data_IF_526776598733
#
_entry.id   IF_526776598733
#
_cell.length_a   1.000
_cell.length_b   1.000
_cell.length_c   1.000
_cell.angle_alpha   90.00
_cell.angle_beta   90.00
_cell.angle_gamma   90.00
#
_symmetry.space_group_name_H-M   'P 1'
#
loop_
_entity.id
_entity.type
_entity.pdbx_description
1 polymer ?
#
# COMPACT_ATOMS: atom_id res chain seq x y z
N UNK A 1 -2.17 7.20 -5.22
CA UNK A 1 -3.33 7.45 -6.76
C UNK A 1 -4.13 8.68 -5.95
N UNK A 2 -5.27 7.78 -4.85
CA UNK A 2 -6.41 8.60 -4.14
C UNK A 2 -5.77 9.72 -3.80
N UNK A 3 -4.71 10.43 -2.95
CA UNK A 3 -4.41 11.67 -2.97
C UNK A 3 -4.35 12.39 -3.94
N UNK A 4 -3.58 12.49 -4.96
CA UNK A 4 -3.65 13.00 -6.22
C UNK A 4 -5.30 13.37 -6.60
N UNK A 5 -5.81 12.50 -7.38
CA UNK A 5 -7.07 12.93 -7.60
C UNK A 5 -8.06 13.17 -6.72
N UNK A 6 -7.78 13.20 -5.33
CA UNK A 6 -8.41 13.85 -4.25
C UNK A 6 -8.17 15.61 -4.28
N UNK A 7 -6.89 15.70 -4.78
CA UNK A 7 -6.39 17.57 -4.57
C UNK A 7 -6.61 18.30 -6.13
N UNK A 8 -6.47 16.85 -6.92
CA UNK A 8 -7.04 17.18 -8.41
C UNK A 8 -8.46 16.21 -9.30
N UNK A 9 -8.90 16.88 -8.33
CA UNK A 9 -10.55 15.83 -9.42
C UNK A 9 -10.76 15.68 -10.33
N UNK A 10 -10.32 17.06 -11.40
CA UNK A 10 -10.68 17.03 -12.88
C UNK A 10 -9.68 16.13 -13.36
N UNK A 11 -8.55 15.75 -12.59
CA UNK A 11 -7.49 14.60 -13.38
C UNK A 11 -8.29 13.10 -13.47
N UNK A 12 -9.41 12.45 -12.54
CA UNK A 12 -10.42 11.59 -12.91
C UNK A 12 -11.21 11.60 -14.20
N UNK A 13 -11.53 12.44 -15.20
CA UNK A 13 -11.98 12.57 -15.85
C UNK A 13 -11.55 13.72 -17.18
N UNK A 14 -10.76 13.81 -17.48
CA UNK A 14 -10.10 15.07 -18.50
C UNK A 14 -9.76 14.61 -20.02
N UNK A 15 -11.53 14.43 -20.39
CA UNK A 15 -11.17 14.43 -22.09
C UNK A 15 -11.10 15.42 -22.88
N UNK A 16 -9.60 15.57 -23.76
CA UNK A 16 -9.07 16.63 -24.42
C UNK A 16 -10.33 16.89 -25.89
N UNK A 17 -10.50 18.45 -25.43
CA UNK A 17 -11.49 18.95 -26.72
C UNK A 17 -11.52 18.78 -28.05
N UNK A 18 -9.79 18.64 -28.40
CA UNK A 18 -9.46 18.73 -30.03
C UNK A 18 -9.55 16.97 -29.74
N UNK A 19 -10.22 16.84 -30.97
CA UNK A 19 -10.81 15.01 -31.58
C UNK A 19 -9.23 14.73 -31.79
N UNK A 20 -8.02 15.30 -32.49
CA UNK A 20 -7.20 15.18 -32.57
C UNK A 20 -6.24 14.25 -31.60
N UNK A 21 -6.25 14.82 -30.07
CA UNK A 21 -5.80 14.17 -29.50
C UNK A 21 -6.62 13.30 -28.04
N UNK A 22 -8.18 13.10 -28.98
CA UNK A 22 -8.87 11.88 -28.02
C UNK A 22 -8.23 10.59 -28.13
N UNK A 23 -7.28 10.24 -29.60
CA UNK A 23 -6.62 8.71 -30.07
C UNK A 23 -5.64 8.60 -29.09
N UNK A 24 -4.63 9.92 -28.30
CA UNK A 24 -3.77 9.57 -27.90
C UNK A 24 -4.24 9.49 -25.97
N UNK A 25 -3.17 8.79 -25.41
CA UNK A 25 -3.36 9.16 -23.79
C UNK A 25 -3.74 10.31 -23.21
N UNK A 26 -4.43 10.43 -22.22
CA UNK A 26 -5.61 10.92 -21.19
C UNK A 26 -6.20 10.47 -20.40
N UNK A 27 -6.69 11.27 -19.57
CA UNK A 27 -6.86 10.54 -17.92
C UNK A 27 -8.13 10.44 -17.85
N UNK A 28 -8.94 8.87 -17.56
CA UNK A 28 -9.95 8.69 -17.42
C UNK A 28 -9.76 7.73 -16.72
N UNK A 29 -11.20 6.74 -15.87
CA UNK A 29 -11.17 6.00 -15.04
C UNK A 29 -10.19 4.78 -15.56
N UNK A 30 -10.69 3.97 -16.85
CA UNK A 30 -10.04 3.00 -17.51
C UNK A 30 -8.23 3.12 -17.45
N UNK A 31 -7.83 4.56 -17.63
CA UNK A 31 -6.35 4.65 -18.26
C UNK A 31 -5.67 4.96 -16.60
N UNK A 32 -6.61 5.49 -15.58
CA UNK A 32 -5.84 5.44 -13.96
C UNK A 32 -5.84 3.76 -13.96
N UNK A 33 -6.95 3.10 -13.84
CA UNK A 33 -6.89 1.63 -13.28
C UNK A 33 -5.82 0.92 -13.71
N UNK A 34 -5.08 1.15 -15.66
CA UNK A 34 -3.96 0.63 -16.12
C UNK A 34 -2.86 0.98 -15.36
N UNK A 35 -2.95 2.55 -15.09
CA UNK A 35 -1.91 3.15 -14.10
C UNK A 35 -1.30 2.65 -13.26
N UNK A 36 -2.19 2.07 -12.28
CA UNK A 36 -1.88 1.27 -10.88
C UNK A 36 -1.40 -0.18 -11.96
N UNK A 37 -1.47 -1.10 -12.34
CA UNK A 37 -1.73 -2.04 -12.85
C UNK A 37 -0.26 -1.76 -13.32
N UNK A 38 0.11 -1.08 -14.13
CA UNK A 38 1.78 -1.20 -14.98
C UNK A 38 2.75 -0.39 -13.60
N UNK A 39 2.25 0.68 -13.09
CA UNK A 39 2.84 1.13 -11.97
C UNK A 39 3.04 -0.11 -10.99
N UNK A 40 2.51 -1.11 -10.59
CA UNK A 40 2.95 -1.93 -9.60
C UNK A 40 3.57 -3.17 -9.82
N UNK A 41 3.37 -3.58 -11.10
CA UNK A 41 3.96 -4.98 -11.92
C UNK A 41 5.58 -4.13 -12.52
N UNK A 42 5.55 -3.06 -12.94
CA UNK A 42 6.88 -2.22 -13.16
C UNK A 42 7.49 -2.33 -12.03
N UNK A 43 7.19 -1.58 -10.75
CA UNK A 43 7.71 -1.80 -9.33
C UNK A 43 8.37 -2.59 -8.94
N UNK A 44 7.47 -4.45 -9.28
CA UNK A 44 7.96 -5.38 -8.85
C UNK A 44 8.77 -6.01 -9.72
N UNK A 45 8.14 -5.59 -10.77
CA UNK A 45 9.61 -6.57 -11.98
C UNK A 45 10.92 -5.83 -11.90
N UNK A 46 11.02 -4.84 -10.67
CA UNK A 46 12.34 -4.11 -10.62
C UNK A 46 12.59 -3.00 -12.22
N UNK A 47 11.64 -2.76 -12.90
CA UNK A 47 11.82 -1.90 -14.09
C UNK A 47 12.41 -0.60 -13.24
N UNK A 48 12.76 0.02 -14.57
CA UNK A 48 13.98 1.57 -14.54
C UNK A 48 12.42 2.62 -14.12
N UNK A 49 13.19 3.63 -13.63
CA UNK A 49 11.94 4.88 -13.64
C UNK A 49 11.48 5.48 -14.38
N UNK A 50 12.63 5.49 -15.58
CA UNK A 50 12.22 5.57 -17.04
C UNK A 50 11.07 4.80 -17.61
N UNK A 51 11.24 3.74 -17.58
CA UNK A 51 10.44 2.80 -17.75
C UNK A 51 8.89 2.89 -17.38
N UNK A 52 9.14 3.11 -16.39
CA UNK A 52 7.78 3.36 -14.90
C UNK A 52 7.37 4.76 -15.61
N UNK A 53 7.92 5.57 -15.91
CA UNK A 53 7.54 6.88 -16.66
C UNK A 53 6.94 6.66 -17.86
N UNK A 54 7.51 5.79 -18.93
CA UNK A 54 7.05 5.70 -20.19
C UNK A 54 5.84 4.90 -19.85
N UNK A 55 5.12 3.91 -19.25
CA UNK A 55 4.46 3.10 -19.01
C UNK A 55 3.24 4.20 -18.60
N UNK A 56 3.46 5.35 -17.37
CA UNK A 56 2.32 6.12 -16.66
C UNK A 56 2.02 7.08 -17.52
N UNK A 57 2.71 8.05 -18.38
CA UNK A 57 2.16 8.75 -19.85
C UNK A 57 2.01 8.39 -20.33
N UNK A 58 2.28 7.13 -20.82
CA UNK A 58 1.81 6.47 -22.02
C UNK A 58 0.23 5.73 -21.89
N UNK A 59 -0.21 5.65 -20.70
CA UNK A 59 -1.72 5.42 -20.14
C UNK A 59 -2.72 6.57 -19.96
N UNK A 60 -2.01 7.91 -19.28
CA UNK A 60 -3.21 9.17 -18.80
C UNK A 60 -2.20 10.29 -19.79
N UNK A 61 -1.50 9.96 -20.20
CA UNK A 61 -0.83 11.37 -20.78
C UNK A 61 0.42 12.13 -19.86
N UNK A 62 0.96 13.02 -20.29
CA UNK A 62 2.43 13.62 -19.92
C UNK A 62 2.34 14.25 -19.24
N UNK A 63 1.47 15.42 -18.82
CA UNK A 63 1.23 16.07 -17.63
C UNK A 63 0.52 15.51 -16.13
N UNK A 64 -0.88 14.78 -16.51
CA UNK A 64 -1.10 13.61 -15.45
C UNK A 64 -0.08 12.65 -14.53
N UNK A 65 0.36 12.26 -16.01
CA UNK A 65 1.65 10.72 -15.83
C UNK A 65 3.00 11.60 -14.91
N UNK A 66 3.31 13.25 -15.34
CA UNK A 66 4.50 13.72 -14.63
C UNK A 66 3.90 14.07 -13.17
N UNK A 67 3.14 14.06 -13.12
CA UNK A 67 2.33 14.71 -11.34
C UNK A 67 1.81 13.37 -10.63
N UNK A 68 1.57 12.51 -11.29
CA UNK A 68 1.49 11.28 -10.72
C UNK A 68 2.96 10.64 -9.89
N UNK A 69 4.06 10.90 -11.39
CA UNK A 69 5.28 10.45 -10.37
C UNK A 69 5.79 11.49 -9.26
N UNK A 70 5.65 12.64 -9.43
CA UNK A 70 5.81 13.26 -8.58
C UNK A 70 5.42 13.17 -7.27
N UNK A 71 3.82 12.69 -6.86
CA UNK A 71 3.10 12.56 -6.26
C UNK A 71 3.79 11.27 -5.43
N UNK A 72 4.49 10.55 -6.44
CA UNK A 72 4.71 8.75 -5.75
C UNK A 72 6.26 9.35 -4.99
N UNK A 73 6.98 10.06 -5.88
CA UNK A 73 8.37 10.33 -5.48
C UNK A 73 8.15 11.01 -4.01
N UNK A 74 7.24 12.07 -3.42
CA UNK A 74 6.97 13.06 -2.96
C UNK A 74 6.43 11.87 -1.57
N UNK A 75 6.22 10.68 -1.70
CA UNK A 75 5.78 9.39 -0.18
C UNK A 75 7.35 9.03 -0.05
N UNK A 76 8.55 9.25 -0.45
CA UNK A 76 9.55 8.67 0.11
C UNK A 76 9.65 7.32 0.89
N UNK A 77 8.46 6.62 0.21
CA UNK A 77 8.16 5.07 0.80
C UNK A 77 9.58 4.19 0.55
N UNK A 78 9.76 3.92 1.84
CA UNK A 78 11.07 2.61 1.63
C UNK A 78 10.67 1.47 1.41
N UNK A 79 11.28 0.59 0.06
CA UNK A 79 11.40 -0.63 -0.64
C UNK A 79 10.94 -1.66 0.63
N UNK A 80 10.65 -2.50 0.66
CA UNK A 80 9.57 -3.62 1.83
C UNK A 80 11.05 -4.43 1.89
N UNK A 81 11.90 -4.66 0.53
CA UNK A 81 12.69 -5.53 0.46
C UNK A 81 14.06 -5.14 1.38
N UNK A 82 14.69 -3.77 1.24
CA UNK A 82 15.37 -3.31 2.17
C UNK A 82 15.39 -3.46 3.45
N UNK A 83 13.85 -3.02 3.48
CA UNK A 83 13.39 -3.11 5.14
C UNK A 83 13.27 -4.27 5.62
N UNK A 84 13.18 -5.17 4.34
CA UNK A 84 13.44 -7.04 5.46
C UNK A 84 15.18 -7.05 5.40
N UNK A 85 15.78 -6.51 4.43
CA UNK A 85 17.26 -6.58 4.64
C UNK A 85 18.01 -6.41 6.37
N UNK A 86 17.58 -5.06 6.88
CA UNK A 86 17.94 -4.82 7.72
C UNK A 86 17.28 -4.02 8.29
N UNK A 87 16.50 -5.12 9.31
CA UNK A 87 14.88 -4.37 10.21
C UNK A 87 15.08 -4.25 11.12
N UNK A 88 15.95 -3.74 11.79
CA UNK A 88 16.92 -3.01 13.16
C UNK A 88 16.77 -1.42 12.93
N UNK A 89 18.18 -1.66 11.77
CA UNK A 89 18.26 0.00 11.08
C UNK A 89 17.24 0.94 10.54
N UNK A 90 15.91 -0.22 10.31
CA UNK A 90 15.10 0.38 9.37
C UNK A 90 14.08 1.75 9.23
N UNK A 91 14.55 2.99 8.37
CA UNK A 91 14.42 4.19 8.69
C UNK A 91 12.41 4.30 8.38
N UNK A 92 11.60 4.39 9.28
CA UNK A 92 9.78 4.76 8.98
C UNK A 92 9.64 5.56 8.87
N UNK A 93 8.52 5.99 7.84
CA UNK A 93 8.45 7.20 7.55
C UNK A 93 7.54 7.65 9.13
N UNK A 94 7.89 9.64 9.29
CA UNK A 94 7.30 9.79 10.96
C UNK A 94 5.54 9.77 10.14
N UNK A 95 4.83 10.44 9.23
CA UNK A 95 3.84 10.08 8.88
C UNK A 95 3.17 8.72 9.35
N UNK A 96 2.35 8.87 9.68
CA UNK A 96 1.74 7.37 10.24
C UNK A 96 0.67 6.82 9.09
N UNK A 97 0.18 7.24 8.30
CA UNK A 97 -0.40 6.93 6.96
C UNK A 97 0.89 6.21 6.16
N UNK A 98 1.16 7.14 6.05
CA UNK A 98 3.01 6.60 4.93
C UNK A 98 3.61 5.03 5.78
N UNK A 99 4.13 4.94 7.05
CA UNK A 99 4.66 3.88 7.93
C UNK A 99 3.52 2.88 7.38
N UNK A 100 1.91 3.21 7.84
CA UNK A 100 1.34 2.39 7.71
C UNK A 100 1.13 1.59 5.99
N UNK A 101 1.22 2.06 5.06
CA UNK A 101 1.94 1.56 3.68
C UNK A 101 3.38 1.06 3.72
N UNK A 102 4.21 1.69 4.05
CA UNK A 102 5.15 0.71 4.49
C UNK A 102 5.71 -0.56 4.92
N UNK A 103 4.70 -0.66 5.83
CA UNK A 103 4.80 -1.78 6.72
C UNK A 103 3.55 -2.94 6.29
N UNK A 104 2.62 -2.55 5.65
CA UNK A 104 1.34 -3.12 4.48
C UNK A 104 2.46 -3.85 3.69
N UNK A 105 3.24 -2.93 2.72
CA UNK A 105 4.19 -3.76 1.71
C UNK A 105 4.84 -4.72 2.16
N UNK A 106 6.23 -4.42 3.13
CA UNK A 106 6.51 -5.50 4.00
C UNK A 106 5.74 -7.05 4.18
N UNK A 107 4.37 -6.64 4.50
CA UNK A 107 3.73 -7.72 5.24
C UNK A 107 3.57 -8.45 3.67
N UNK A 108 3.05 -7.59 2.60
CA UNK A 108 2.68 -8.07 0.96
C UNK A 108 3.82 -8.94 0.52
N UNK A 109 4.98 -8.11 1.04
CA UNK A 109 6.37 -8.97 0.69
C UNK A 109 6.69 -10.09 1.11
N UNK A 110 6.32 -10.29 2.35
CA UNK A 110 6.19 -11.41 2.75
C UNK A 110 5.33 -12.55 2.62
N UNK A 111 4.31 -12.08 1.90
CA UNK A 111 3.15 -13.21 1.28
C UNK A 111 3.17 -13.48 -0.16
N UNK A 112 3.85 -12.88 -0.62
CA UNK A 112 4.68 -13.25 -1.94
C UNK A 112 5.51 -14.07 -2.16
N UNK A 113 6.18 -14.34 -1.01
CA UNK A 113 7.48 -15.64 -1.04
C UNK A 113 7.36 -15.59 0.22
N UNK A 114 7.10 -16.74 0.91
CA UNK A 114 6.94 -16.97 2.42
C UNK A 114 7.96 -17.85 2.61
N UNK A 115 9.19 -17.59 3.57
CA UNK A 115 10.35 -17.98 4.12
C UNK A 115 10.29 -17.45 5.42
N UNK A 116 10.68 -18.51 6.49
CA UNK A 116 11.19 -18.42 7.72
C UNK A 116 11.78 -17.07 8.39
N UNK A 117 13.31 -17.28 6.94
CA UNK A 117 14.13 -15.62 7.62
C UNK A 117 13.25 -14.35 7.27
N UNK A 118 12.17 -14.29 6.00
CA UNK A 118 11.45 -13.12 5.90
C UNK A 118 10.48 -12.86 6.80
N UNK A 119 9.68 -13.76 7.39
CA UNK A 119 8.97 -13.87 8.33
C UNK A 119 9.29 -13.04 9.99
N UNK A 120 10.54 -13.71 10.87
CA UNK A 120 11.65 -13.13 11.07
C UNK A 120 12.00 -12.00 11.16
N UNK A 121 12.61 -11.25 10.14
CA UNK A 121 12.59 -10.06 9.67
C UNK A 121 11.54 -9.04 9.72
N UNK A 122 10.41 -9.65 9.19
CA UNK A 122 9.30 -8.73 9.64
C UNK A 122 8.46 -8.46 10.91
N UNK A 123 8.89 -9.77 11.58
CA UNK A 123 8.64 -9.40 13.30
C UNK A 123 9.52 -8.81 13.46
N UNK A 124 10.94 -8.32 13.73
CA UNK A 124 11.61 -7.28 13.98
C UNK A 124 11.59 -6.41 13.87
N UNK A 125 10.86 -6.15 12.07
CA UNK A 125 10.77 -4.75 11.72
C UNK A 125 9.34 -4.52 12.44
N UNK A 126 8.21 -5.03 13.24
CA UNK A 126 6.90 -4.70 13.78
C UNK A 126 7.56 -3.92 14.90
N UNK A 127 8.89 -4.93 15.42
CA UNK A 127 9.05 -4.70 16.88
C UNK A 127 9.86 -3.68 16.93
N UNK A 128 10.80 -2.67 16.36
CA UNK A 128 11.65 -1.67 15.47
C UNK A 128 10.39 -0.32 15.53
N UNK A 129 9.09 -0.98 15.07
CA UNK A 129 8.05 0.24 14.68
C UNK A 129 7.41 0.58 16.24
N UNK A 130 7.57 -0.60 16.62
CA UNK A 130 6.66 0.05 17.45
C UNK A 130 7.25 0.82 18.44
N UNK A 131 8.80 0.61 18.78
CA UNK A 131 9.62 1.39 19.81
C UNK A 131 10.14 2.66 19.18
N UNK A 132 9.18 3.03 17.96
CA UNK A 132 9.72 4.50 17.20
C UNK A 132 8.02 5.37 17.02
N UNK A 133 6.91 4.55 17.24
CA UNK A 133 5.92 4.94 16.83
C UNK A 133 4.72 4.24 17.60
N UNK A 134 3.57 5.20 17.17
CA UNK A 134 2.21 4.86 17.93
C UNK A 134 1.69 3.32 17.43
N UNK A 135 1.57 2.22 18.82
CA UNK A 135 1.00 0.84 18.47
C UNK A 135 -0.21 0.93 17.47
N UNK A 136 -0.94 2.24 17.80
CA UNK A 136 -2.07 1.82 16.74
C UNK A 136 -1.92 1.73 15.34
N UNK A 137 -0.75 2.57 14.66
CA UNK A 137 -0.54 2.01 13.16
C UNK A 137 -0.01 0.79 12.73
N UNK A 138 0.39 -0.20 13.87
CA UNK A 138 0.66 -1.59 13.88
C UNK A 138 -0.31 -2.63 14.03
N UNK A 139 -1.50 -2.34 14.30
CA UNK A 139 -2.59 -3.08 14.59
C UNK A 139 -2.72 -4.32 13.48
N UNK A 140 -3.07 -3.36 12.15
CA UNK A 140 -3.30 -3.94 10.10
C UNK A 140 -2.06 -4.87 10.17
N UNK A 141 -0.68 -4.17 10.35
CA UNK A 141 0.33 -4.62 9.70
C UNK A 141 0.69 -6.08 10.95
N UNK A 142 0.38 -6.17 11.97
CA UNK A 142 0.91 -6.99 12.71
C UNK A 142 -0.23 -8.71 12.69
N UNK A 143 -1.99 -8.07 12.62
CA UNK A 143 -2.79 -9.09 12.11
C UNK A 143 -2.81 -9.52 11.37
N UNK A 144 -2.37 -8.56 10.08
CA UNK A 144 -1.78 -9.39 8.66
C UNK A 144 -0.81 -10.43 9.01
N UNK A 145 0.39 -10.19 9.35
CA UNK A 145 1.53 -11.09 9.38
C UNK A 145 0.66 -12.31 10.32
N UNK A 146 0.91 -11.99 11.36
CA UNK A 146 -0.04 -13.33 11.96
C UNK A 146 -0.95 -14.35 11.45
N UNK A 147 -1.65 -14.11 10.37
CA UNK A 147 -2.38 -14.72 9.27
C UNK A 147 -1.93 -15.31 8.35
N UNK A 148 -0.09 -15.33 8.15
CA UNK A 148 1.00 -15.70 7.21
C UNK A 148 1.54 -16.89 7.99
N UNK A 149 1.23 -16.99 9.26
CA UNK A 149 2.20 -18.20 10.09
C UNK A 149 1.98 -19.56 9.56
N UNK A 150 3.07 -19.88 9.55
CA UNK A 150 3.31 -21.52 9.20
C UNK A 150 3.18 -22.94 10.08
N UNK A 151 2.76 -23.60 10.37
CA UNK A 151 2.64 -24.46 11.47
C UNK A 151 3.93 -24.55 12.41
N UNK A 152 5.33 -24.69 11.30
CA UNK A 152 6.55 -24.28 12.26
C UNK A 152 7.02 -23.02 12.56
N UNK A 153 6.24 -21.92 12.25
CA UNK A 153 6.55 -20.95 12.32
C UNK A 153 6.13 -20.03 13.81
N UNK A 154 6.90 -20.10 14.60
CA UNK A 154 6.52 -19.36 16.16
C UNK A 154 5.94 -17.58 16.10
N UNK A 155 5.44 -17.42 17.02
CA UNK A 155 4.70 -16.10 16.85
C UNK A 155 5.32 -15.48 18.48
N UNK A 156 6.04 -14.35 17.94
CA UNK A 156 6.62 -13.55 18.94
C UNK A 156 6.04 -13.14 19.84
N UNK A 157 6.64 -13.03 21.48
CA UNK A 157 5.99 -12.82 22.06
C UNK A 157 5.45 -11.25 22.09
N UNK A 158 6.43 -10.09 21.25
CA UNK A 158 5.86 -8.70 20.69
C UNK A 158 4.23 -8.92 20.74
N UNK A 159 3.30 -9.45 20.32
CA UNK A 159 2.01 -10.12 20.32
C UNK A 159 1.37 -9.35 21.80
N UNK A 160 1.99 -10.30 22.18
CA UNK A 160 1.08 -9.88 23.93
C UNK A 160 1.47 -8.23 24.27
N UNK A 161 1.93 -7.33 23.25
CA UNK A 161 2.57 -6.04 24.08
C UNK A 161 1.16 -5.41 22.59
N UNK A 162 0.34 -5.88 22.00
CA UNK A 162 -0.62 -6.01 21.06
C UNK A 162 -1.78 -6.26 21.65
N UNK A 163 -2.01 -6.85 22.80
CA UNK A 163 -3.50 -7.84 23.00
C UNK A 163 -4.41 -7.10 23.21
N UNK A 164 -4.48 -5.97 23.95
CA UNK A 164 -5.62 -4.87 23.58
C UNK A 164 -5.93 -4.06 22.61
N UNK A 165 -5.24 -3.96 21.91
CA UNK A 165 -5.72 -3.93 20.74
C UNK A 165 -6.25 -4.57 19.38
N UNK A 166 -5.18 -5.92 19.81
CA UNK A 166 -5.64 -6.83 18.84
C UNK A 166 -6.98 -7.18 19.42
N UNK A 167 -7.29 -7.35 20.42
CA UNK A 167 -8.74 -7.91 20.79
C UNK A 167 -9.91 -6.68 20.31
N UNK A 168 -9.66 -5.77 20.68
CA UNK A 168 -10.52 -4.37 20.08
C UNK A 168 -10.73 -4.86 18.37
N UNK A 169 -9.90 -4.80 17.76
CA UNK A 169 -9.32 -5.01 16.39
C UNK A 169 -10.47 -6.11 15.93
N UNK A 170 -10.23 -7.26 16.75
CA UNK A 170 -11.07 -8.46 16.63
C UNK A 170 -12.78 -8.64 16.82
N UNK A 171 -13.11 -7.78 17.88
CA UNK A 171 -14.20 -7.31 17.98
C UNK A 171 -14.83 -6.20 17.17
N UNK A 172 -13.92 -5.33 16.88
CA UNK A 172 -14.37 -4.41 15.10
C UNK A 172 -15.12 -5.16 14.23
N UNK A 173 -13.68 -6.21 13.83
CA UNK A 173 -13.62 -7.15 12.56
C UNK A 173 -15.23 -8.12 12.53
N UNK A 174 -15.13 -8.51 14.23
CA UNK A 174 -16.69 -8.93 14.10
C UNK A 174 -17.37 -8.99 14.14
N UNK A 175 -17.90 -7.52 14.53
CA UNK A 175 -18.97 -6.26 14.19
C UNK A 175 -19.60 -6.04 12.89
N UNK A 176 -17.88 -5.75 11.98
CA UNK A 176 -17.96 -5.26 10.67
C UNK A 176 -18.74 -6.43 9.63
N UNK A 177 -18.35 -8.07 10.49
CA UNK A 177 -18.77 -8.98 9.89
C UNK A 177 -20.51 -9.66 10.21
N UNK A 178 -20.93 -8.78 11.27
CA UNK A 178 -22.32 -9.05 11.29
C UNK A 178 -23.09 -8.21 10.88
N UNK A 179 -22.54 -6.80 10.16
CA UNK A 179 -23.32 -5.88 9.16
C UNK A 179 -24.11 -6.65 8.03
N UNK A 180 -25.42 -7.13 7.58
CA UNK A 180 -26.14 -7.76 6.95
C UNK A 180 -25.41 -6.38 5.68
N UNK A 181 -25.51 -7.07 4.27
CA UNK A 181 -25.61 -6.52 2.98
C UNK A 181 -26.25 -5.60 2.56
N UNK A 182 -27.93 -5.09 3.62
CA UNK A 182 -28.87 -4.83 3.31
C UNK A 182 -29.40 -3.64 3.29
N UNK A 183 -27.92 -2.25 3.47
CA UNK A 183 -28.32 -1.03 3.49
C UNK A 183 -27.30 -0.42 2.41
N UNK A 184 -27.85 -1.07 1.24
CA UNK A 184 -27.60 -0.46 -0.14
C UNK A 184 -28.49 -0.42 -1.23
N UNK A 185 -29.67 -1.40 -0.86
CA UNK A 185 -30.94 -1.25 -1.75
C UNK A 185 -32.07 -0.56 -1.08
N UNK A 186 -31.59 0.75 -1.43
CA UNK A 186 -32.74 1.89 -0.66
C UNK A 186 -32.77 3.49 -0.79
N UNK A 187 -32.68 4.18 -1.86
CA UNK A 187 -32.85 5.36 -2.08
C UNK A 187 -33.22 5.14 -4.03
N UNK A 188 -34.60 5.29 -3.94
CA UNK A 188 -34.91 5.91 -4.84
C UNK A 188 -34.91 6.92 -5.94
#
# INVERSE_FOLDING_TARGET
MCDLLTVRPELTHRLPAAETRRGRAWPSPRSWEMTVRLLAFGSAAGSSREVLSMLVRGTVGDGPGVELLAAVDRMDLPAPEDLLADPDAAVLPERGDLRQVALDAVVSAVRSRPTRQRWDAAWTLMAHALRTGSPDVLVVPVTTLVSLRQPDWEVPALIERFEGALELSRRADRAAARIPATARAGRR
#
